data_IF_382331681336
#
_entry.id   IF_382331681336
#
_cell.length_a   1.000
_cell.length_b   1.000
_cell.length_c   1.000
_cell.angle_alpha   90.00
_cell.angle_beta   90.00
_cell.angle_gamma   90.00
#
_symmetry.space_group_name_H-M   'P 1'
#
loop_
_entity.id
_entity.type
_entity.pdbx_description
1 polymer ?
#
# COMPACT_ATOMS: atom_id res chain seq x y z
N UNK A 1 -21.14 -26.68 4.18
CA UNK A 1 -20.90 -25.37 3.12
C UNK A 1 -21.49 -25.77 1.76
N UNK A 2 -22.39 -24.75 1.59
CA UNK A 2 -23.40 -24.73 -0.47
C UNK A 2 -22.11 -25.00 -0.99
N UNK A 3 -21.93 -25.72 -2.22
CA UNK A 3 -21.14 -25.47 -3.32
C UNK A 3 -21.59 -23.97 -3.62
N UNK A 4 -22.40 -23.25 -4.08
CA UNK A 4 -22.61 -22.04 -4.79
C UNK A 4 -21.58 -21.18 -3.46
N UNK A 5 -21.56 -21.38 -2.21
CA UNK A 5 -20.91 -20.40 -1.34
C UNK A 5 -19.08 -20.60 -1.41
N UNK A 6 -18.97 -21.47 -1.88
CA UNK A 6 -17.21 -22.44 -2.25
C UNK A 6 -17.05 -21.91 -3.55
N UNK A 7 -18.09 -21.43 -4.91
CA UNK A 7 -17.78 -20.58 -5.62
C UNK A 7 -17.22 -19.51 -5.81
N UNK A 8 -18.22 -19.04 -5.12
CA UNK A 8 -18.31 -17.46 -4.99
C UNK A 8 -17.03 -17.15 -4.38
N UNK A 9 -16.35 -17.76 -3.40
CA UNK A 9 -15.29 -17.52 -2.26
C UNK A 9 -14.10 -17.49 -2.98
N UNK A 10 -13.98 -18.65 -3.90
CA UNK A 10 -12.65 -18.91 -5.14
C UNK A 10 -12.66 -17.52 -5.90
N UNK A 11 -13.72 -17.45 -6.40
CA UNK A 11 -13.57 -16.28 -7.23
C UNK A 11 -13.28 -15.15 -7.13
N UNK A 12 -13.73 -14.48 -5.88
CA UNK A 12 -13.62 -13.19 -5.02
C UNK A 12 -12.11 -14.08 -4.40
N UNK A 13 -11.60 -14.70 -3.99
CA UNK A 13 -9.80 -14.57 -3.48
C UNK A 13 -9.07 -15.00 -4.99
N UNK A 14 -9.39 -14.96 -6.14
CA UNK A 14 -9.04 -14.99 -7.12
C UNK A 14 -8.84 -13.22 -7.43
N UNK A 15 -9.89 -12.85 -7.76
CA UNK A 15 -10.29 -11.03 -8.00
C UNK A 15 -8.89 -10.59 -7.04
N UNK A 16 -9.31 -10.80 -5.61
CA UNK A 16 -8.17 -10.20 -4.69
C UNK A 16 -6.76 -10.63 -5.16
N UNK A 17 -5.88 -11.99 -5.56
CA UNK A 17 -5.33 -12.31 -6.18
C UNK A 17 -4.14 -11.30 -7.01
N UNK A 18 -4.82 -11.79 -7.92
CA UNK A 18 -5.12 -10.76 -9.36
C UNK A 18 -4.73 -9.32 -9.30
N UNK A 19 -5.91 -8.79 -8.58
CA UNK A 19 -5.76 -7.53 -8.34
C UNK A 19 -4.37 -6.60 -7.59
N UNK A 20 -3.85 -7.20 -6.72
CA UNK A 20 -2.89 -7.12 -5.93
C UNK A 20 -1.54 -7.41 -7.13
N UNK A 21 -0.99 -8.87 -7.34
CA UNK A 21 -0.40 -8.76 -8.70
C UNK A 21 -0.59 -8.21 -9.98
N UNK A 22 -1.43 -7.68 -10.48
CA UNK A 22 -1.21 -6.70 -11.64
C UNK A 22 -0.38 -5.17 -11.60
N UNK A 23 -0.85 -4.84 -9.98
CA UNK A 23 0.14 -3.60 -9.38
C UNK A 23 1.31 -4.03 -9.19
N UNK A 24 2.34 -4.66 -8.23
CA UNK A 24 3.19 -5.34 -7.77
C UNK A 24 4.61 -5.61 -8.50
N UNK A 25 3.79 -6.36 -9.50
CA UNK A 25 4.70 -6.92 -10.61
C UNK A 25 5.65 -5.50 -11.14
N UNK A 26 4.96 -4.28 -11.18
CA UNK A 26 5.72 -3.39 -12.22
C UNK A 26 6.45 -2.35 -10.98
N UNK A 27 5.32 -1.96 -9.63
CA UNK A 27 5.54 -1.29 -9.07
C UNK A 27 6.73 -1.08 -8.07
N UNK A 28 6.91 -2.54 -7.79
CA UNK A 28 8.16 -2.68 -6.92
C UNK A 28 9.46 -2.49 -7.36
N UNK A 29 9.40 -2.52 -8.57
CA UNK A 29 10.65 -2.31 -9.54
C UNK A 29 10.91 -1.13 -10.62
N UNK A 30 9.83 -0.53 -10.26
CA UNK A 30 9.58 0.87 -10.97
C UNK A 30 10.88 1.53 -10.68
N UNK A 31 10.86 1.81 -9.25
CA UNK A 31 12.05 2.34 -8.46
C UNK A 31 13.77 2.80 -9.01
N UNK A 32 14.07 1.11 -9.15
CA UNK A 32 15.32 0.69 -9.66
C UNK A 32 15.21 1.00 -11.21
N UNK A 33 14.38 0.98 -12.06
CA UNK A 33 14.10 1.59 -13.55
C UNK A 33 14.51 3.10 -13.64
N UNK A 34 13.88 3.82 -13.01
CA UNK A 34 14.25 4.91 -12.86
C UNK A 34 15.33 5.84 -11.88
N UNK A 35 16.09 4.40 -11.08
CA UNK A 35 17.79 4.77 -11.20
C UNK A 35 18.98 4.49 -12.03
N UNK A 36 18.90 3.45 -12.87
CA UNK A 36 19.23 3.15 -13.60
C UNK A 36 19.19 3.49 -14.90
N UNK A 37 18.17 4.72 -15.29
CA UNK A 37 17.86 4.98 -16.82
C UNK A 37 18.48 6.38 -16.93
N UNK A 38 19.06 6.86 -15.34
CA UNK A 38 19.21 8.80 -15.63
C UNK A 38 18.28 9.37 -15.72
N UNK A 39 17.22 9.18 -16.03
CA UNK A 39 15.60 10.19 -15.83
C UNK A 39 16.04 11.09 -14.68
N UNK A 40 16.15 12.21 -14.92
CA UNK A 40 16.38 13.10 -14.08
C UNK A 40 15.04 13.40 -12.62
N UNK A 41 15.76 14.00 -11.60
CA UNK A 41 14.99 13.84 -10.40
C UNK A 41 13.58 14.10 -10.23
N UNK A 42 13.46 15.24 -10.92
CA UNK A 42 11.99 15.88 -11.36
C UNK A 42 11.06 14.47 -12.33
N UNK A 43 11.55 13.96 -12.93
CA UNK A 43 10.60 12.88 -13.86
C UNK A 43 10.23 12.00 -12.87
N UNK A 44 11.69 11.16 -12.13
CA UNK A 44 11.47 10.48 -11.12
C UNK A 44 10.42 10.73 -10.18
N UNK A 45 10.53 11.96 -9.80
CA UNK A 45 9.30 12.43 -8.58
C UNK A 45 8.00 12.28 -9.38
N UNK A 46 7.45 13.04 -10.35
CA UNK A 46 6.39 12.80 -10.81
C UNK A 46 6.01 11.26 -11.53
N UNK A 47 7.01 10.29 -11.83
CA UNK A 47 6.22 9.24 -12.32
C UNK A 47 6.01 8.30 -11.16
N UNK A 48 6.60 8.51 -10.11
CA UNK A 48 6.34 8.16 -8.39
C UNK A 48 5.16 8.18 -7.98
N UNK A 49 4.93 9.60 -8.16
CA UNK A 49 3.65 10.19 -7.66
C UNK A 49 2.48 10.19 -8.60
N UNK A 50 2.17 8.93 -9.27
CA UNK A 50 1.26 8.36 -10.24
C UNK A 50 0.26 7.93 -8.96
N UNK A 51 0.69 7.22 -8.00
CA UNK A 51 -0.22 6.38 -7.06
C UNK A 51 -0.45 7.29 -6.18
N UNK A 52 -0.08 8.37 -5.14
CA UNK A 52 -0.70 8.85 -4.53
C UNK A 52 -1.89 10.49 -5.41
N UNK A 53 -1.36 10.92 -6.21
CA UNK A 53 -2.14 11.10 -7.32
C UNK A 53 -3.37 10.69 -7.59
N UNK A 54 -2.88 9.23 -7.82
CA UNK A 54 -4.37 8.17 -8.50
C UNK A 54 -5.11 8.13 -7.08
N UNK A 55 -4.66 8.10 -5.47
CA UNK A 55 -5.41 8.38 -4.27
C UNK A 55 -6.67 9.38 -4.35
N UNK A 56 -5.79 10.23 -4.90
CA UNK A 56 -6.88 11.60 -4.72
C UNK A 56 -8.22 11.52 -5.82
N UNK A 57 -8.19 10.73 -6.71
CA UNK A 57 -9.17 10.18 -7.51
C UNK A 57 -10.50 9.19 -7.35
N UNK A 58 -9.96 8.27 -6.42
CA UNK A 58 -10.62 6.94 -6.12
C UNK A 58 -12.04 7.19 -5.56
N UNK A 59 -11.98 8.21 -4.89
CA UNK A 59 -13.30 8.54 -4.49
C UNK A 59 -14.41 8.36 -4.91
N UNK A 60 -14.40 9.40 -6.16
CA UNK A 60 -15.17 9.87 -7.22
C UNK A 60 -15.62 8.81 -8.59
N UNK A 61 -14.35 8.08 -8.33
CA UNK A 61 -14.52 6.32 -9.12
C UNK A 61 -15.82 5.52 -8.75
N UNK A 62 -15.01 5.60 -6.94
CA UNK A 62 -16.27 5.07 -5.72
C UNK A 62 -17.53 5.31 -6.21
N UNK A 63 -17.98 6.82 -5.70
CA UNK A 63 -19.45 7.10 -5.91
C UNK A 63 -20.01 6.71 -6.79
N UNK A 64 -19.66 6.48 -8.67
CA UNK A 64 -20.16 6.20 -9.75
C UNK A 64 -20.68 4.93 -9.51
N UNK A 65 -19.82 4.19 -8.81
CA UNK A 65 -20.06 2.60 -8.80
C UNK A 65 -21.18 2.58 -7.94
N UNK A 66 -21.18 3.03 -6.52
CA UNK A 66 -22.32 2.96 -5.54
C UNK A 66 -23.58 3.32 -6.33
N UNK A 67 -24.24 3.68 -7.23
CA UNK A 67 -25.27 5.41 -7.71
C UNK A 67 -25.48 4.75 -8.93
N UNK A 68 -24.46 4.95 -9.48
CA UNK A 68 -24.81 4.62 -11.25
C UNK A 68 -24.64 2.89 -11.84
N UNK A 69 -23.50 2.31 -11.55
CA UNK A 69 -23.21 1.02 -12.06
C UNK A 69 -23.09 -0.33 -11.02
N UNK A 70 -23.05 -1.61 -11.32
CA UNK A 70 -22.91 -2.64 -10.80
C UNK A 70 -21.21 -2.45 -10.29
N UNK A 71 -20.82 -2.46 -9.06
CA UNK A 71 -19.33 -2.59 -8.92
C UNK A 71 -18.39 -3.60 -9.26
N UNK A 72 -19.02 -4.58 -9.76
CA UNK A 72 -18.16 -5.56 -11.06
C UNK A 72 -17.97 -5.04 -12.00
N UNK A 73 -18.84 -4.25 -12.80
CA UNK A 73 -19.23 -3.64 -14.50
C UNK A 73 -18.23 -2.66 -14.24
N UNK A 74 -18.25 -2.16 -13.18
CA UNK A 74 -16.89 -0.76 -13.28
C UNK A 74 -15.88 -1.44 -12.81
N UNK A 75 -15.48 -2.44 -12.21
CA UNK A 75 -13.86 -3.04 -11.98
C UNK A 75 -13.78 -4.09 -13.18
N UNK A 76 -14.58 -3.97 -14.03
CA UNK A 76 -14.17 -4.63 -15.39
C UNK A 76 -13.24 -3.99 -16.28
N UNK A 77 -14.40 -2.81 -16.24
CA UNK A 77 -13.55 -1.39 -17.24
C UNK A 77 -12.35 -1.02 -16.70
N UNK A 78 -12.25 -0.66 -15.09
CA UNK A 78 -11.39 -0.13 -14.98
C UNK A 78 -9.98 -1.39 -15.45
N UNK A 79 -10.16 -2.50 -15.00
CA UNK A 79 -9.11 -3.43 -15.60
C UNK A 79 -9.07 -3.43 -16.96
N UNK A 80 -9.29 -3.31 -17.61
CA UNK A 80 -9.55 -3.18 -19.23
C UNK A 80 -8.44 -1.83 -19.36
N UNK A 81 -8.92 -0.88 -19.07
CA UNK A 81 -8.57 0.32 -18.86
C UNK A 81 -6.97 0.25 -18.43
N UNK A 82 -6.67 -0.68 -17.12
CA UNK A 82 -5.35 -0.75 -16.62
C UNK A 82 -4.32 -1.37 -17.55
N UNK A 83 -4.80 -2.62 -18.12
CA UNK A 83 -4.23 -3.50 -18.87
C UNK A 83 -3.80 -2.89 -20.46
N UNK A 84 -4.51 -1.73 -21.15
CA UNK A 84 -4.07 -1.16 -21.85
C UNK A 84 -3.57 -0.33 -22.04
N UNK A 85 -3.28 0.81 -20.67
CA UNK A 85 -2.95 1.66 -20.37
C UNK A 85 -0.60 1.06 -20.15
N UNK A 86 -1.24 0.00 -19.33
CA UNK A 86 0.15 -0.28 -18.57
C UNK A 86 0.80 -1.18 -20.12
N UNK A 87 0.19 -2.27 -20.87
CA UNK A 87 0.75 -2.03 -21.83
C UNK A 87 1.48 -0.84 -23.28
N UNK A 88 0.63 0.10 -23.25
CA UNK A 88 1.19 1.74 -23.56
C UNK A 88 2.35 1.97 -22.72
N UNK A 89 2.70 2.27 -21.25
CA UNK A 89 3.15 2.54 -20.58
C UNK A 89 4.86 2.01 -20.67
N UNK A 90 4.51 0.42 -21.10
CA UNK A 90 5.90 -0.44 -21.14
C UNK A 90 6.95 -0.23 -22.87
N UNK A 91 5.82 0.70 -23.40
CA UNK A 91 6.28 0.78 -24.95
C UNK A 91 7.00 2.58 -24.96
N UNK A 92 7.07 3.07 -23.65
CA UNK A 92 7.57 4.56 -23.58
C UNK A 92 8.49 4.34 -23.37
N UNK A 93 9.46 5.27 -24.33
CA UNK A 93 10.84 6.13 -23.93
C UNK A 93 11.15 7.45 -23.42
N UNK A 94 10.11 8.14 -23.72
CA UNK A 94 9.54 9.64 -22.85
C UNK A 94 9.01 9.32 -21.31
N UNK A 95 9.87 10.26 -20.51
CA UNK A 95 9.41 9.87 -18.80
C UNK A 95 8.33 10.93 -18.96
N UNK A 96 7.81 11.78 -19.81
CA UNK A 96 6.74 13.00 -20.08
C UNK A 96 5.43 11.85 -20.20
N UNK A 97 6.05 10.70 -21.08
CA UNK A 97 4.76 10.13 -21.84
C UNK A 97 4.24 8.70 -20.84
N UNK A 98 5.31 8.29 -20.27
CA UNK A 98 5.34 7.22 -19.47
C UNK A 98 4.55 7.95 -17.95
N UNK A 99 4.88 9.23 -17.51
CA UNK A 99 3.83 9.43 -16.76
C UNK A 99 2.36 10.12 -16.51
N UNK A 100 2.42 10.50 -17.64
CA UNK A 100 1.38 10.79 -18.13
C UNK A 100 -0.15 9.52 -18.03
N UNK A 101 0.70 8.18 -19.12
CA UNK A 101 0.04 6.83 -19.25
C UNK A 101 -0.28 6.51 -17.54
N UNK A 102 1.04 6.37 -17.11
CA UNK A 102 0.80 5.47 -15.20
C UNK A 102 -0.37 6.69 -14.91
N UNK A 103 -0.18 7.86 -14.59
CA UNK A 103 -1.28 8.57 -14.08
C UNK A 103 -2.83 7.94 -14.29
N UNK A 104 -2.81 8.45 -16.03
CA UNK A 104 -3.98 7.55 -15.99
C UNK A 104 -4.36 6.47 -15.84
N UNK A 105 -3.57 5.05 -15.97
CA UNK A 105 -3.55 3.64 -15.29
C UNK A 105 -3.74 3.80 -13.87
N UNK A 106 -3.40 4.98 -12.88
CA UNK A 106 -3.38 4.99 -11.29
C UNK A 106 -4.87 5.32 -11.35
N UNK A 107 -5.12 6.44 -11.90
CA UNK A 107 -6.75 6.62 -11.40
C UNK A 107 -7.74 5.72 -12.57
N UNK A 108 -6.98 4.86 -12.94
CA UNK A 108 -8.05 3.24 -13.15
C UNK A 108 -7.98 2.35 -11.73
N UNK A 109 -6.81 2.25 -11.60
CA UNK A 109 -6.33 1.15 -11.09
C UNK A 109 -6.51 1.66 -9.31
N UNK A 110 -6.42 2.63 -8.68
CA UNK A 110 -6.44 3.09 -7.19
C UNK A 110 -8.24 3.15 -6.55
N UNK A 111 -8.79 3.51 -7.72
CA UNK A 111 -10.32 2.98 -7.29
C UNK A 111 -10.43 1.32 -7.41
N UNK A 112 -9.93 0.67 -7.53
CA UNK A 112 -10.11 -0.76 -7.46
C UNK A 112 -10.02 -1.60 -6.23
N UNK A 113 -9.27 -0.95 -5.49
CA UNK A 113 -8.80 -1.07 -4.24
C UNK A 113 -10.13 -1.02 -3.05
N UNK A 114 -11.13 0.00 -3.30
CA UNK A 114 -12.58 0.12 -2.83
C UNK A 114 -13.51 -1.24 -3.02
N UNK A 115 -13.06 -1.33 -4.55
CA UNK A 115 -14.28 -1.74 -5.19
C UNK A 115 -14.55 -3.60 -4.91
N UNK A 116 -12.97 -3.82 -5.05
CA UNK A 116 -12.86 -5.31 -4.66
C UNK A 116 -12.99 -5.52 -3.05
N UNK A 117 -12.98 -4.79 -2.19
CA UNK A 117 -13.04 -5.03 -1.05
C UNK A 117 -14.87 -4.78 -1.03
N UNK A 118 -15.88 -3.94 -1.46
CA UNK A 118 -17.11 -3.80 -1.31
C UNK A 118 -17.45 -4.75 -2.02
N UNK A 119 -17.17 -5.21 -3.48
CA UNK A 119 -17.24 -6.57 -3.53
C UNK A 119 -17.39 -8.11 -2.90
N UNK A 120 -16.21 -8.15 -2.08
CA UNK A 120 -15.99 -9.26 -1.70
C UNK A 120 -17.16 -8.68 -0.12
N UNK A 121 -17.38 -7.88 0.43
CA UNK A 121 -17.90 -7.78 1.70
C UNK A 121 -19.60 -8.32 1.30
N UNK A 122 -20.13 -7.71 -0.03
CA UNK A 122 -21.47 -7.53 -0.50
C UNK A 122 -21.92 -8.97 -0.68
N UNK A 123 -20.84 -10.09 -1.14
CA UNK A 123 -21.29 -11.08 -1.78
C UNK A 123 -20.57 -12.39 -0.67
N UNK A 124 -19.86 -12.44 0.17
CA UNK A 124 -19.30 -12.98 1.42
C UNK A 124 -19.77 -12.67 3.05
N UNK A 125 -19.73 -13.22 3.81
CA UNK A 125 -20.17 -12.82 5.42
C UNK A 125 -18.94 -12.07 5.62
N UNK A 126 -18.70 -10.76 6.44
CA UNK A 126 -18.17 -9.65 6.73
C UNK A 126 -17.06 -10.41 7.50
N UNK A 127 -17.68 -11.33 8.32
CA UNK A 127 -16.49 -11.97 10.02
C UNK A 127 -15.11 -12.48 8.89
N UNK A 128 -16.00 -13.29 8.11
CA UNK A 128 -14.91 -13.72 7.03
C UNK A 128 -14.06 -13.23 5.87
N UNK A 129 -14.55 -11.93 5.79
CA UNK A 129 -13.59 -11.51 4.56
C UNK A 129 -11.77 -11.30 4.60
N UNK A 130 -11.63 -11.12 5.95
CA UNK A 130 -9.77 -11.70 5.98
C UNK A 130 -9.37 -12.93 5.66
N UNK A 131 -10.27 -13.53 5.29
CA UNK A 131 -10.09 -15.07 4.44
C UNK A 131 -9.93 -14.33 3.09
N UNK A 132 -10.44 -13.68 2.36
CA UNK A 132 -10.55 -13.81 1.25
C UNK A 132 -9.28 -12.30 0.81
N UNK A 133 -9.29 -11.38 1.34
CA UNK A 133 -8.27 -10.21 1.41
C UNK A 133 -6.69 -10.57 1.57
N UNK A 134 -6.78 -11.71 2.65
CA UNK A 134 -5.05 -12.14 2.39
C UNK A 134 -4.59 -12.99 0.96
N UNK A 135 -5.45 -13.04 -0.02
CA UNK A 135 -5.18 -13.28 -1.38
C UNK A 135 -4.58 -12.55 -1.99
N UNK A 136 -4.84 -11.13 -1.72
CA UNK A 136 -4.17 -9.73 -1.89
C UNK A 136 -2.79 -9.77 -1.64
N UNK A 137 -2.43 -9.90 -0.42
CA UNK A 137 -0.98 -10.41 0.31
C UNK A 137 -0.58 -11.27 -0.68
N UNK A 138 -0.95 -12.76 -0.46
CA UNK A 138 -0.59 -13.45 -1.52
C UNK A 138 0.00 -13.15 -2.86
N UNK A 139 -1.00 -12.71 -4.00
CA UNK A 139 -1.33 -11.89 -4.95
C UNK A 139 0.20 -11.43 -5.40
N UNK A 140 0.18 -10.67 -4.08
CA UNK A 140 1.60 -8.97 -4.15
C UNK A 140 2.84 -9.86 -4.02
N UNK A 141 2.97 -11.00 -3.42
CA UNK A 141 4.51 -11.71 -3.28
C UNK A 141 4.38 -12.47 -4.18
N UNK A 142 3.38 -12.83 -5.00
CA UNK A 142 3.54 -13.85 -5.97
C UNK A 142 3.65 -13.24 -7.40
N UNK A 143 3.64 -11.41 -7.18
CA UNK A 143 4.44 -11.50 -8.52
C UNK A 143 5.76 -11.00 -8.55
N UNK A 144 6.45 -11.85 -7.62
CA UNK A 144 7.80 -12.03 -7.75
C UNK A 144 8.62 -13.11 -8.92
N UNK A 145 7.33 -14.22 -9.06
CA UNK A 145 7.36 -14.92 -10.05
C UNK A 145 7.93 -14.26 -11.45
N UNK A 146 7.42 -13.34 -11.92
CA UNK A 146 7.51 -13.20 -13.38
C UNK A 146 9.10 -12.81 -13.49
N UNK A 147 9.83 -12.41 -12.33
CA UNK A 147 11.55 -11.89 -12.85
C UNK A 147 11.76 -13.25 -12.29
N UNK A 148 11.62 -14.14 -11.66
CA UNK A 148 11.92 -15.72 -11.29
C UNK A 148 12.26 -16.49 -12.98
N UNK A 149 11.01 -16.41 -13.22
CA UNK A 149 10.20 -17.08 -14.67
C UNK A 149 11.30 -16.40 -15.45
N UNK A 150 11.79 -15.32 -15.60
CA UNK A 150 12.26 -14.80 -16.75
C UNK A 150 13.39 -14.78 -16.70
N UNK A 151 14.31 -15.19 -15.58
CA UNK A 151 15.87 -15.39 -15.21
C UNK A 151 16.09 -16.89 -16.02
N UNK A 152 15.07 -17.36 -15.24
CA UNK A 152 15.15 -19.10 -15.10
C UNK A 152 15.48 -19.83 -16.30
N UNK A 153 14.23 -19.29 -17.13
CA UNK A 153 13.38 -19.95 -18.72
C UNK A 153 13.94 -18.99 -19.94
N UNK A 154 14.11 -18.03 -19.30
CA UNK A 154 14.75 -17.13 -20.75
C UNK A 154 16.39 -16.62 -20.60
N UNK A 155 16.92 -16.66 -19.53
CA UNK A 155 17.65 -16.24 -18.93
C UNK A 155 18.21 -14.78 -19.00
N UNK A 156 16.71 -14.16 -18.52
CA UNK A 156 16.57 -12.73 -19.14
C UNK A 156 15.93 -11.80 -17.89
N UNK A 157 16.93 -10.76 -17.29
CA UNK A 157 16.99 -9.93 -16.04
C UNK A 157 15.84 -8.41 -16.74
N UNK A 158 14.38 -9.23 -15.99
CA UNK A 158 13.35 -7.92 -16.90
C UNK A 158 13.30 -6.48 -15.28
N UNK A 159 14.03 -7.23 -14.19
CA UNK A 159 13.79 -6.43 -13.26
C UNK A 159 14.91 -5.05 -13.12
N UNK A 160 14.19 -3.85 -13.09
CA UNK A 160 14.47 -2.66 -13.61
C UNK A 160 14.58 -2.24 -14.53
N UNK A 161 13.57 -3.02 -15.17
CA UNK A 161 13.28 -2.46 -16.77
C UNK A 161 11.74 -1.88 -16.63
N UNK A 162 11.11 -1.86 -17.81
CA UNK A 162 9.77 -1.30 -18.31
C UNK A 162 9.23 -3.09 -18.77
N UNK A 163 9.31 -3.74 -18.80
CA UNK A 163 8.60 -5.51 -19.75
C UNK A 163 7.68 -5.67 -18.24
N UNK A 164 7.69 -5.73 -16.63
CA UNK A 164 7.28 -6.13 -15.61
C UNK A 164 5.42 -4.87 -16.46
N UNK A 165 5.90 -4.23 -16.71
CA UNK A 165 4.19 -3.25 -17.58
C UNK A 165 3.65 -4.27 -17.79
N UNK A 166 4.51 -5.18 -18.86
CA UNK A 166 3.59 -6.23 -19.83
C UNK A 166 3.06 -7.19 -19.02
N UNK A 167 3.83 -7.94 -18.13
CA UNK A 167 3.23 -8.80 -17.08
C UNK A 167 2.10 -8.04 -16.75
N UNK A 168 1.99 -6.61 -16.32
CA UNK A 168 0.93 -6.23 -15.17
C UNK A 168 -0.28 -6.09 -16.07
N UNK A 169 0.06 -5.87 -17.20
CA UNK A 169 -0.81 -5.74 -18.53
C UNK A 169 -1.74 -6.74 -18.63
N UNK A 170 -1.11 -8.38 -18.83
CA UNK A 170 -1.62 -9.40 -19.24
C UNK A 170 -2.28 -9.80 -17.59
N UNK A 171 -1.90 -9.64 -16.46
CA UNK A 171 -1.99 -9.64 -15.62
C UNK A 171 -4.02 -9.34 -15.23
N UNK A 172 -3.75 -7.82 -15.04
CA UNK A 172 -5.08 -6.95 -15.54
C UNK A 172 -5.79 -7.62 -16.63
N UNK A 173 -5.64 -8.06 -17.51
CA UNK A 173 -6.37 -8.73 -18.88
C UNK A 173 -6.87 -9.96 -18.16
N UNK A 174 -6.26 -10.56 -17.62
CA UNK A 174 -6.71 -12.10 -16.88
C UNK A 174 -7.53 -11.57 -15.88
N UNK A 175 -7.63 -10.59 -14.90
CA UNK A 175 -8.23 -10.03 -13.76
C UNK A 175 -9.62 -9.34 -14.40
N UNK A 176 -9.68 -8.84 -15.63
CA UNK A 176 -11.04 -8.23 -16.22
C UNK A 176 -11.41 -9.34 -17.52
N UNK A 177 -10.85 -10.30 -17.81
CA UNK A 177 -11.66 -11.81 -18.19
C UNK A 177 -12.73 -12.37 -16.53
N UNK A 178 -11.75 -12.41 -15.42
CA UNK A 178 -12.34 -12.95 -14.42
C UNK A 178 -13.60 -12.11 -13.80
N UNK A 179 -13.41 -10.89 -13.87
CA UNK A 179 -14.29 -10.08 -13.15
C UNK A 179 -15.81 -10.27 -13.99
N UNK A 180 -16.20 -10.84 -15.03
CA UNK A 180 -17.47 -11.24 -15.64
C UNK A 180 -18.28 -12.24 -15.43
N UNK A 181 -17.23 -13.72 -14.17
CA UNK A 181 -17.56 -14.25 -13.68
C UNK A 181 -18.09 -13.59 -11.90
N UNK A 182 -17.91 -12.91 -11.98
CA UNK A 182 -18.00 -12.28 -10.55
C UNK A 182 -19.67 -12.09 -10.07
N UNK A 183 -19.56 -12.33 -9.00
CA UNK A 183 -21.49 -12.29 -8.40
C UNK A 183 -21.98 -11.02 -8.86
N UNK A 184 -23.37 -10.39 -9.02
CA UNK A 184 -23.41 -9.24 -9.34
C UNK A 184 -24.05 -8.86 -8.49
N UNK A 185 -23.13 -7.55 -8.21
CA UNK A 185 -23.26 -6.17 -7.10
C UNK A 185 -23.94 -5.17 -7.44
N UNK A 186 -25.32 -5.35 -7.09
CA UNK A 186 -25.87 -3.91 -7.56
C UNK A 186 -25.27 -2.74 -7.19
N UNK A 187 -25.56 -1.45 -7.39
CA UNK A 187 -25.19 -0.28 -6.70
C UNK A 187 -26.03 0.02 -5.32
N UNK A 188 -25.18 0.02 -4.27
CA UNK A 188 -26.05 0.12 -2.81
C UNK A 188 -26.56 1.40 -2.91
N UNK A 189 -26.34 2.60 -3.44
CA UNK A 189 -27.10 4.04 -3.27
C UNK A 189 -27.65 4.42 -4.19
N UNK A 190 -28.10 3.43 -4.97
CA UNK A 190 -29.31 3.79 -6.07
C UNK A 190 -30.16 4.80 -5.53
N UNK A 191 -30.01 5.79 -6.39
CA UNK A 191 -31.39 7.07 -6.05
C UNK A 191 -31.21 7.64 -4.83
N UNK A 192 -29.68 7.86 -4.07
CA UNK A 192 -29.80 8.48 -2.98
C UNK A 192 -29.28 9.59 -3.51
N UNK A 193 -30.16 11.28 -2.36
CA UNK A 193 -29.44 12.38 -2.66
C UNK A 193 -28.23 11.89 -1.61
N UNK A 194 -26.79 11.92 -2.04
CA UNK A 194 -25.96 12.27 -0.95
C UNK A 194 -24.79 13.80 -1.48
N UNK A 195 -24.91 14.27 -0.27
CA UNK A 195 -23.68 15.64 -0.51
C UNK A 195 -22.37 15.03 -1.25
N UNK A 196 -22.06 15.94 -1.76
CA UNK A 196 -20.23 15.96 -2.33
C UNK A 196 -19.49 15.63 -1.03
N UNK A 197 -19.79 16.78 0.15
CA UNK A 197 -19.13 16.70 0.88
C UNK A 197 -19.42 14.61 1.62
N UNK A 198 -19.84 14.78 1.77
CA UNK A 198 -20.61 13.22 2.37
C UNK A 198 -19.60 12.19 1.02
N UNK A 199 -20.02 12.28 0.00
CA UNK A 199 -19.63 11.13 -0.94
C UNK A 199 -17.54 11.25 -0.90
N UNK A 200 -16.99 12.21 -0.30
CA UNK A 200 -15.96 12.51 -0.27
C UNK A 200 -15.24 12.31 0.68
N UNK A 201 -16.12 11.99 1.78
CA UNK A 201 -15.65 12.16 3.20
C UNK A 201 -15.27 13.04 4.03
N UNK A 202 -15.58 14.42 3.41
CA UNK A 202 -14.99 15.27 3.94
C UNK A 202 -15.32 15.81 5.59
N UNK A 203 -16.76 15.07 5.78
CA UNK A 203 -17.20 15.26 7.35
C UNK A 203 -15.85 14.91 8.18
N UNK A 204 -15.37 13.43 8.39
CA UNK A 204 -13.86 13.02 8.70
C UNK A 204 -13.07 14.23 8.86
N UNK A 205 -13.09 15.14 8.50
CA UNK A 205 -11.85 16.80 8.76
C UNK A 205 -12.49 17.06 10.03
N UNK A 206 -13.75 16.91 11.03
CA UNK A 206 -13.99 17.15 11.99
C UNK A 206 -13.55 16.40 13.09
N UNK A 207 -12.63 15.43 12.90
CA UNK A 207 -12.07 14.59 13.97
C UNK A 207 -10.51 15.46 14.11
N UNK A 208 -9.79 16.17 13.52
CA UNK A 208 -8.51 16.75 13.56
C UNK A 208 -9.27 17.81 14.80
N UNK A 209 -10.30 18.20 14.79
CA UNK A 209 -10.61 18.99 15.99
C UNK A 209 -9.75 18.63 17.32
N UNK A 210 -9.76 16.97 17.36
CA UNK A 210 -9.24 16.50 18.48
C UNK A 210 -7.88 16.24 18.32
N UNK A 211 -6.66 17.30 19.52
CA UNK A 211 -6.09 17.10 19.07
C UNK A 211 -4.54 16.30 18.87
N UNK A 212 -5.16 14.81 19.59
CA UNK A 212 -4.84 13.56 19.64
C UNK A 212 -4.58 12.97 18.43
N UNK A 213 -6.38 12.80 18.16
CA UNK A 213 -6.12 12.18 16.84
C UNK A 213 -5.78 13.27 15.46
N UNK A 214 -5.38 14.63 15.45
CA UNK A 214 -4.47 15.26 14.62
C UNK A 214 -3.31 15.69 14.41
N UNK A 215 -2.52 14.77 16.23
CA UNK A 215 -1.24 14.77 16.02
C UNK A 215 -0.36 13.03 15.08
N UNK A 216 -1.51 11.88 15.98
CA UNK A 216 -2.02 10.94 15.35
C UNK A 216 -1.90 11.36 14.03
N UNK A 217 -2.29 11.60 13.11
CA UNK A 217 -2.54 11.82 11.63
C UNK A 217 -1.49 12.93 10.97
N UNK A 218 -0.40 13.83 11.84
CA UNK A 218 0.60 14.43 11.40
C UNK A 218 1.56 13.24 11.64
N UNK A 219 2.06 12.93 12.63
CA UNK A 219 2.61 11.49 12.88
C UNK A 219 2.71 10.32 11.79
N UNK A 220 1.27 9.88 11.33
CA UNK A 220 1.07 9.05 10.30
C UNK A 220 1.21 9.78 8.49
N UNK A 221 1.21 10.96 8.53
CA UNK A 221 1.99 11.55 7.42
C UNK A 221 3.50 12.16 7.30
N UNK A 222 3.89 12.36 8.34
CA UNK A 222 5.17 12.36 8.31
C UNK A 222 6.25 11.14 8.18
N UNK A 223 5.61 9.54 8.85
CA UNK A 223 6.19 8.59 8.43
C UNK A 223 6.25 8.00 6.99
N UNK A 224 5.20 8.43 6.55
CA UNK A 224 4.88 8.33 4.97
C UNK A 224 6.13 8.40 4.06
N UNK A 225 7.66 9.71 4.76
CA UNK A 225 8.72 9.46 4.34
C UNK A 225 9.46 8.95 4.28
N UNK A 226 9.88 8.28 5.18
CA UNK A 226 10.27 6.87 5.66
C UNK A 226 10.49 6.11 4.86
N UNK A 227 8.84 5.37 4.95
CA UNK A 227 7.90 3.90 4.48
C UNK A 227 8.02 4.55 2.82
N UNK A 228 7.96 5.60 2.36
CA UNK A 228 7.89 5.57 0.72
C UNK A 228 9.47 5.42 0.33
N UNK A 229 10.60 5.92 1.10
CA UNK A 229 11.78 5.30 0.49
C UNK A 229 11.99 4.40 0.30
N UNK A 230 11.74 3.12 1.06
CA UNK A 230 11.75 1.55 1.14
C UNK A 230 10.70 1.41 -0.47
N UNK A 231 9.40 1.52 -0.19
CA UNK A 231 8.31 1.24 -0.78
C UNK A 231 8.61 1.45 -2.33
N UNK A 232 8.96 2.66 -2.34
CA UNK A 232 8.99 3.28 -3.96
C UNK A 232 10.61 3.17 -4.66
N UNK A 233 11.32 3.68 -3.66
CA UNK A 233 12.78 3.34 -4.31
C UNK A 233 13.97 2.70 -3.85
N UNK A 234 13.45 1.62 -2.58
CA UNK A 234 14.42 0.41 -2.10
C UNK A 234 14.82 -0.25 -3.19
N UNK A 235 13.62 -0.30 -4.39
CA UNK A 235 14.79 -1.16 -5.61
C UNK A 235 15.72 -0.47 -6.18
N UNK A 236 16.01 1.06 -6.30
CA UNK A 236 17.09 1.43 -6.79
C UNK A 236 18.27 1.13 -6.45
N UNK A 237 17.82 1.12 -4.91
CA UNK A 237 19.25 0.52 -4.01
C UNK A 237 19.66 -0.58 -4.41
N UNK A 238 18.87 -1.46 -3.65
CA UNK A 238 19.42 -3.04 -3.75
C UNK A 238 19.59 -3.48 -5.12
N UNK A 239 19.19 -2.25 -6.58
CA UNK A 239 19.72 -3.03 -7.69
C UNK A 239 21.36 -2.06 -8.17
N UNK A 240 21.50 -1.14 -7.12
CA UNK A 240 22.85 -0.49 -7.03
C UNK A 240 23.95 -1.50 -5.97
N UNK A 241 23.23 -2.04 -5.66
CA UNK A 241 23.98 -3.06 -4.66
C UNK A 241 24.44 -4.53 -5.38
N UNK A 242 24.01 -4.67 -6.62
CA UNK A 242 24.41 -5.31 -7.52
C UNK A 242 23.68 -6.97 -7.06
N UNK A 243 22.22 -6.46 -6.43
CA UNK A 243 21.38 -7.82 -6.42
C UNK A 243 20.19 -8.30 -7.72
N UNK A 244 20.05 -9.20 -7.97
CA UNK A 244 19.36 -9.90 -9.55
C UNK A 244 17.95 -9.67 -9.30
N UNK A 245 17.29 -10.07 -8.67
CA UNK A 245 16.47 -10.97 -8.95
C UNK A 245 15.42 -9.57 -7.51
N UNK A 246 15.69 -8.30 -7.29
CA UNK A 246 15.18 -7.22 -6.55
C UNK A 246 13.92 -7.58 -6.03
N UNK A 247 12.62 -7.43 -6.97
CA UNK A 247 11.07 -7.48 -6.60
C UNK A 247 11.02 -8.71 -5.89
N UNK A 248 11.63 -10.03 -6.54
CA UNK A 248 11.72 -11.16 -5.46
C UNK A 248 12.35 -11.11 -4.36
N UNK A 249 13.17 -10.32 -3.81
CA UNK A 249 13.97 -10.16 -2.58
C UNK A 249 13.17 -9.32 -1.69
N UNK A 250 12.55 -7.92 -2.14
CA UNK A 250 12.00 -7.51 -1.45
C UNK A 250 10.69 -7.84 -0.99
N UNK A 251 10.07 -8.82 -2.02
CA UNK A 251 8.64 -9.59 -1.30
C UNK A 251 8.80 -10.35 -0.35
N UNK A 252 10.01 -10.74 0.20
CA UNK A 252 10.12 -11.10 1.20
C UNK A 252 9.29 -10.64 2.88
N UNK A 253 9.40 -9.11 2.67
CA UNK A 253 9.00 -8.56 3.21
C UNK A 253 7.76 -8.37 3.72
N UNK A 254 7.27 -8.46 2.50
CA UNK A 254 5.39 -8.99 2.40
C UNK A 254 5.35 -10.08 2.95
N UNK A 255 5.73 -11.44 2.34
CA UNK A 255 5.68 -12.43 2.95
C UNK A 255 5.86 -12.82 4.64
N UNK A 256 6.96 -12.14 4.97
CA UNK A 256 6.56 -11.91 6.56
C UNK A 256 5.61 -11.16 7.14
N UNK A 257 5.15 -10.34 6.72
CA UNK A 257 3.87 -9.55 6.77
C UNK A 257 2.46 -10.22 6.97
N UNK A 258 2.33 -11.19 6.17
CA UNK A 258 1.31 -12.25 6.24
C UNK A 258 0.72 -13.17 7.92
N UNK A 259 2.00 -13.59 8.05
CA UNK A 259 2.35 -13.98 9.86
C UNK A 259 2.34 -13.20 10.64
N UNK A 260 2.76 -11.71 10.38
CA UNK A 260 3.14 -10.94 11.81
C UNK A 260 1.55 -10.10 11.72
N UNK A 261 1.15 -9.77 10.70
CA UNK A 261 -0.36 -9.39 10.73
C UNK A 261 -1.35 -10.16 12.02
N UNK A 262 -1.15 -11.77 11.74
CA UNK A 262 -2.20 -12.19 12.78
C UNK A 262 -1.59 -12.52 14.31
N UNK A 263 -0.42 -11.13 14.51
CA UNK A 263 -0.08 -10.89 16.13
C UNK A 263 -0.30 -9.68 16.25
N UNK A 264 -1.02 -8.69 15.66
CA UNK A 264 -1.66 -7.21 15.62
C UNK A 264 -2.83 -7.47 16.59
N UNK A 265 -3.49 -8.15 16.77
CA UNK A 265 -5.11 -8.40 17.22
C UNK A 265 -4.65 -7.97 19.29
N UNK A 266 -3.32 -9.72 19.34
CA UNK A 266 -2.59 -10.13 20.50
C UNK A 266 -1.56 -8.81 21.08
N UNK A 267 -0.99 -7.83 20.18
CA UNK A 267 -0.06 -6.74 20.90
C UNK A 267 -1.06 -5.96 20.73
N UNK A 268 -2.38 -5.32 20.35
CA UNK A 268 -3.86 -4.76 20.54
C UNK A 268 -4.30 -4.74 21.77
N UNK A 269 -4.51 -5.71 22.12
CA UNK A 269 -4.79 -6.68 23.77
C UNK A 269 -4.05 -5.95 24.53
N UNK A 270 -2.38 -7.01 24.34
CA UNK A 270 -1.52 -6.29 25.43
C UNK A 270 -1.12 -5.27 25.37
N UNK A 271 -0.58 -4.49 24.70
CA UNK A 271 0.17 -3.04 24.86
C UNK A 271 -0.59 -2.02 24.37
N UNK A 272 -2.27 -2.08 23.85
CA UNK A 272 -2.71 -1.02 23.89
C UNK A 272 -2.14 -0.63 22.26
N UNK A 273 -2.90 0.52 21.83
CA UNK A 273 -2.82 1.45 20.07
C UNK A 273 -1.63 1.85 20.27
N UNK A 274 -1.35 2.63 21.36
CA UNK A 274 0.28 3.40 21.36
C UNK A 274 1.13 2.69 21.10
N UNK A 275 1.87 1.42 22.12
CA UNK A 275 2.70 0.61 22.02
C UNK A 275 3.11 0.04 21.07
N UNK A 276 1.36 -0.55 20.45
CA UNK A 276 1.37 -1.78 19.09
C UNK A 276 2.02 -0.61 18.19
N UNK A 277 1.67 0.96 17.35
CA UNK A 277 2.26 1.40 17.12
C UNK A 277 3.79 1.72 17.14
N UNK A 278 3.71 2.02 18.42
CA UNK A 278 5.50 2.22 18.57
C UNK A 278 6.56 1.32 18.13
N UNK A 279 5.93 0.16 18.82
CA UNK A 279 6.53 -1.46 18.06
C UNK A 279 7.09 -1.21 16.50
N UNK A 280 6.06 -0.67 16.03
CA UNK A 280 5.50 -0.01 14.09
C UNK A 280 6.75 0.32 13.66
N UNK A 281 7.04 1.83 14.35
CA UNK A 281 8.19 2.78 14.50
C UNK A 281 9.43 2.26 14.41
N UNK A 282 9.20 1.90 15.67
CA UNK A 282 11.16 1.10 16.04
C UNK A 282 11.27 -0.01 15.07
N UNK A 283 10.46 -0.52 14.64
CA UNK A 283 11.34 -1.24 13.16
C UNK A 283 11.65 -0.54 12.37
N UNK A 284 10.44 0.30 11.95
CA UNK A 284 11.18 1.33 10.59
C UNK A 284 12.49 2.16 11.04
N UNK A 285 12.56 2.30 12.52
CA UNK A 285 14.26 2.90 12.71
C UNK A 285 14.91 1.90 12.66
N UNK A 286 15.05 0.68 12.95
CA UNK A 286 15.83 -0.46 12.82
C UNK A 286 16.15 -1.07 11.11
N UNK A 287 14.80 -0.89 10.34
CA UNK A 287 15.41 -0.69 9.04
C UNK A 287 16.56 0.29 8.64
N UNK A 288 16.29 1.68 8.50
CA UNK A 288 17.40 2.34 8.06
C UNK A 288 18.90 2.24 9.15
N UNK A 289 18.88 1.94 10.04
CA UNK A 289 20.00 1.55 11.03
C UNK A 289 20.12 0.50 10.29
N UNK A 290 19.85 -1.01 9.99
CA UNK A 290 20.23 -1.63 9.50
C UNK A 290 20.97 -1.56 8.12
N UNK A 291 20.33 -0.53 7.16
CA UNK A 291 20.31 -0.60 5.78
C UNK A 291 22.01 0.27 6.23
N UNK A 292 21.67 1.38 6.78
CA UNK A 292 23.09 2.32 7.05
C UNK A 292 24.08 1.78 7.71
N UNK A 293 24.13 0.87 8.53
CA UNK A 293 25.34 -0.37 8.98
C UNK A 293 25.88 -0.98 8.04
N UNK A 294 24.80 -1.79 7.03
CA UNK A 294 24.82 -2.77 5.43
C UNK A 294 25.73 -2.59 4.78
N UNK A 295 25.98 -0.86 4.27
CA UNK A 295 26.18 -0.19 3.85
C UNK A 295 27.33 0.62 4.26
N UNK A 296 28.00 0.70 5.75
CA UNK A 296 28.78 1.05 6.20
C UNK A 296 29.90 0.11 6.30
N UNK A 297 29.11 -0.86 6.81
CA UNK A 297 30.15 -2.09 6.83
C UNK A 297 30.23 -3.21 5.79
N UNK A 298 29.63 -3.13 4.96
CA UNK A 298 29.57 -3.88 3.79
C UNK A 298 29.16 -5.36 4.33
N UNK A 299 28.09 -5.39 5.11
CA UNK A 299 27.60 -6.59 5.76
C UNK A 299 25.97 -7.09 5.28
N UNK A 300 26.03 -6.93 3.55
CA UNK A 300 24.59 -7.80 3.20
C UNK A 300 23.69 -8.18 3.96
N UNK A 301 24.04 -8.91 5.20
CA UNK A 301 22.77 -9.96 6.12
C UNK A 301 21.86 -8.91 6.21
N UNK A 302 22.58 -7.66 6.65
CA UNK A 302 21.56 -6.17 7.50
C UNK A 302 20.75 -5.83 6.62
N UNK A 303 21.03 -6.08 4.90
CA UNK A 303 19.56 -6.06 4.49
C UNK A 303 18.79 -6.57 4.27
N UNK A 304 18.70 -7.92 4.48
CA UNK A 304 18.20 -8.84 4.74
C UNK A 304 16.83 -8.54 6.18
N UNK A 305 17.52 -7.80 7.63
CA UNK A 305 16.86 -7.47 8.45
C UNK A 305 15.68 -6.30 8.30
N UNK A 306 16.64 -5.71 7.54
CA UNK A 306 15.55 -4.10 7.08
C UNK A 306 14.24 -4.55 6.26
N UNK A 307 14.72 -5.85 5.09
CA UNK A 307 13.49 -6.37 4.42
C UNK A 307 12.29 -6.64 5.02
N UNK A 308 12.93 -8.31 6.36
CA UNK A 308 12.05 -8.34 6.91
C UNK A 308 11.11 -8.10 8.19
N UNK A 309 11.98 -7.06 8.62
CA UNK A 309 11.17 -5.66 9.73
C UNK A 309 9.94 -5.15 9.13
N UNK A 310 9.61 -5.49 7.83
CA UNK A 310 8.51 -4.61 6.69
C UNK A 310 6.98 -4.79 7.46
N UNK A 311 7.15 -6.24 7.66
CA UNK A 311 5.51 -6.76 8.37
C UNK A 311 5.14 -6.09 9.75
N UNK A 312 6.56 -6.04 10.15
CA UNK A 312 6.06 -5.35 12.00
C UNK A 312 5.95 -3.79 11.53
N UNK A 313 6.20 -2.94 10.84
CA UNK A 313 6.12 -1.92 10.11
C UNK A 313 4.80 -1.58 10.17
N UNK A 314 4.24 -2.42 8.84
CA UNK A 314 3.30 -2.23 8.00
C UNK A 314 1.91 -2.91 9.11
N UNK A 315 2.14 -4.42 9.62
CA UNK A 315 0.79 -4.36 10.69
C UNK A 315 0.70 -3.91 11.65
N UNK A 316 2.21 -3.19 12.09
CA UNK A 316 1.93 -2.24 13.50
C UNK A 316 1.50 -1.09 13.70
N UNK A 317 1.89 -0.34 12.48
CA UNK A 317 1.62 0.87 12.79
C UNK A 317 0.67 1.16 11.93
N UNK A 318 0.73 0.46 10.42
CA UNK A 318 -0.39 1.37 9.21
C UNK A 318 -1.95 0.55 9.75
N UNK A 319 -1.67 -1.16 10.23
CA UNK A 319 -2.76 -1.40 10.33
C UNK A 319 -3.65 -1.14 11.95
N UNK A 320 -2.01 -0.89 13.09
CA UNK A 320 -2.67 -0.19 14.12
C UNK A 320 -3.37 0.81 14.19
N UNK A 321 -3.00 2.14 13.05
CA UNK A 321 -3.18 3.05 13.38
C UNK A 321 -4.66 3.19 12.42
N UNK A 322 -5.21 2.13 11.67
CA UNK A 322 -6.55 1.92 11.16
C UNK A 322 -7.63 1.73 12.18
N UNK A 323 -7.15 0.51 13.39
CA UNK A 323 -7.53 0.07 14.54
C UNK A 323 -8.35 1.52 15.06
N UNK A 324 -7.14 2.30 15.26
CA UNK A 324 -7.19 3.43 16.31
C UNK A 324 -8.30 4.13 15.45
N UNK A 325 -8.17 5.15 14.27
CA UNK A 325 -9.42 5.53 13.61
C UNK A 325 -10.31 5.26 13.75
N UNK A 326 -10.72 3.40 13.72
CA UNK A 326 -11.70 2.84 13.91
C UNK A 326 -12.52 2.98 14.97
N UNK A 327 -11.92 2.84 16.25
CA UNK A 327 -12.31 2.94 17.54
C UNK A 327 -12.08 5.06 18.04
N UNK A 328 -11.89 5.42 17.19
CA UNK A 328 -12.01 7.05 17.45
C UNK A 328 -13.38 7.41 17.00
N UNK A 329 -13.61 7.23 15.73
CA UNK A 329 -14.59 7.59 14.64
C UNK A 329 -16.02 7.51 15.23
N UNK A 330 -16.77 8.08 15.13
CA UNK A 330 -18.30 7.67 15.48
C UNK A 330 -18.69 6.52 14.92
N UNK A 331 -20.12 5.80 15.05
CA UNK A 331 -20.18 4.41 13.99
C UNK A 331 -20.86 5.15 12.48
N UNK A 332 -21.21 6.22 12.33
CA UNK A 332 -21.84 6.80 11.17
C UNK A 332 -20.71 7.64 10.43
N UNK A 333 -19.37 7.23 11.07
CA UNK A 333 -18.61 8.17 10.10
C UNK A 333 -17.11 7.47 10.02
N UNK A 334 -16.87 5.93 10.35
CA UNK A 334 -16.12 5.20 10.65
C UNK A 334 -15.36 5.27 9.03
N UNK A 335 -16.30 4.52 7.91
CA UNK A 335 -15.84 4.67 6.15
C UNK A 335 -15.26 5.79 6.00
N UNK A 336 -15.88 6.97 6.41
CA UNK A 336 -15.25 7.73 6.12
C UNK A 336 -13.76 8.62 6.65
N UNK A 337 -13.60 8.09 7.83
CA UNK A 337 -12.71 8.41 8.65
C UNK A 337 -11.61 7.64 8.46
N UNK A 338 -11.83 6.38 7.78
CA UNK A 338 -11.07 5.79 7.01
C UNK A 338 -10.22 6.22 5.73
N UNK A 339 -11.24 6.30 5.15
CA UNK A 339 -10.57 7.39 3.67
C UNK A 339 -9.90 7.82 4.11
N UNK A 340 -10.24 9.28 5.12
CA UNK A 340 -9.42 10.22 5.16
C UNK A 340 -8.03 9.25 5.54
N UNK A 341 -7.85 9.02 6.71
CA UNK A 341 -6.56 8.27 6.99
C UNK A 341 -5.84 7.86 5.53
N UNK A 342 -6.82 6.95 5.17
CA UNK A 342 -5.73 6.55 3.33
C UNK A 342 -5.44 7.56 2.97
N UNK A 343 -6.62 8.73 2.63
CA UNK A 343 -6.33 9.93 1.89
C UNK A 343 -5.06 10.35 2.05
N UNK A 344 -4.64 10.40 3.71
CA UNK A 344 -3.95 11.73 4.05
C UNK A 344 -2.36 11.30 4.19
N UNK A 345 -2.42 9.52 4.42
CA UNK A 345 -1.27 8.76 4.09
C UNK A 345 -0.84 9.29 2.90
N UNK A 346 -1.92 7.63 2.47
CA UNK A 346 -1.45 7.23 0.82
C UNK A 346 -1.59 8.32 -0.46
N UNK A 347 -2.29 9.71 0.26
CA UNK A 347 -2.41 10.56 -1.45
C UNK A 347 -1.62 11.48 -0.62
N UNK A 348 -1.50 12.02 0.40
CA UNK A 348 -0.67 13.71 0.60
C UNK A 348 0.76 13.04 1.18
N UNK A 349 0.63 12.24 2.39
CA UNK A 349 1.82 11.78 2.93
C UNK A 349 3.04 10.97 2.20
N UNK A 350 2.23 10.38 1.01
CA UNK A 350 3.18 9.56 0.28
C UNK A 350 4.14 10.38 -0.93
N UNK A 351 3.04 11.48 -1.58
CA UNK A 351 3.47 12.52 -1.85
C UNK A 351 4.32 13.05 -2.09
N UNK A 352 4.49 13.68 -0.56
CA UNK A 352 5.43 14.87 0.16
C UNK A 352 6.56 13.95 0.00
N UNK A 353 6.57 12.39 1.33
CA UNK A 353 7.71 11.68 1.29
C UNK A 353 8.18 11.07 -0.07
N UNK A 354 7.96 11.14 -1.22
CA UNK A 354 7.91 11.18 -2.78
C UNK A 354 8.80 12.09 -3.09
N UNK A 355 8.67 12.89 -3.29
CA UNK A 355 9.37 14.52 -3.24
C UNK A 355 10.69 14.57 -2.29
N UNK A 356 10.46 14.35 -0.82
CA UNK A 356 11.95 14.71 0.15
C UNK A 356 12.58 13.61 -0.15
N UNK A 357 12.14 12.18 -0.90
CA UNK A 357 13.41 11.46 -1.02
C UNK A 357 14.02 11.09 -1.87
N UNK A 358 13.09 11.91 -3.22
CA UNK A 358 13.88 12.08 -4.90
C UNK A 358 15.16 12.94 -4.95
N UNK A 359 14.44 14.10 -3.94
CA UNK A 359 15.14 15.13 -3.56
C UNK A 359 16.40 15.23 -2.69
N UNK A 360 16.14 14.21 -1.59
CA UNK A 360 17.36 13.35 -0.61
C UNK A 360 18.66 12.70 -1.57
N UNK A 361 18.27 12.03 -2.21
CA UNK A 361 18.88 10.64 -3.50
C UNK A 361 19.46 11.74 -4.32
N UNK A 362 18.76 12.51 -5.09
CA UNK A 362 19.62 13.86 -5.93
C UNK A 362 20.68 15.00 -5.32
N UNK A 363 20.43 15.16 -4.15
CA UNK A 363 21.23 15.64 -3.06
C UNK A 363 22.69 14.94 -2.94
N UNK A 364 22.87 13.34 -2.66
CA UNK A 364 23.57 12.90 -2.25
C UNK A 364 23.85 11.91 -3.66
N UNK A 365 23.70 12.04 -5.44
CA UNK A 365 24.32 11.46 -6.17
C UNK A 365 25.24 12.13 -6.57
N UNK A 366 26.16 11.65 -6.92
CA UNK A 366 27.41 11.97 -7.95
C UNK A 366 27.74 11.26 -9.00
N UNK A 367 28.00 11.64 -10.41
CA UNK A 367 28.51 11.38 -12.17
C UNK A 367 27.46 9.72 -11.20
N UNK A 368 26.07 10.01 -11.32
CA UNK A 368 25.05 8.78 -11.39
C UNK A 368 25.18 8.26 -10.46
N UNK A 369 26.35 8.16 -9.06
CA UNK A 369 26.18 7.04 -8.14
C UNK A 369 25.22 8.18 -6.94
N UNK A 370 24.58 7.43 -6.56
CA UNK A 370 24.13 7.80 -5.06
C UNK A 370 24.91 7.02 -3.97
N UNK A 371 25.25 8.25 -2.93
CA UNK A 371 26.02 7.98 -1.91
C UNK A 371 24.62 7.48 -0.75
N UNK A 372 24.99 6.12 -0.47
CA UNK A 372 23.41 5.82 0.23
C UNK A 372 23.26 6.38 2.03
N UNK A 373 24.56 6.09 2.27
CA UNK A 373 24.93 6.12 3.72
C UNK A 373 24.48 7.56 4.39
N UNK A 374 24.74 8.81 3.76
CA UNK A 374 23.84 10.16 4.84
C UNK A 374 22.13 9.94 4.45
N UNK A 375 21.71 9.50 2.95
CA UNK A 375 20.32 9.37 2.80
C UNK A 375 19.89 8.25 4.04
N UNK A 376 20.41 6.82 4.42
CA UNK A 376 19.92 6.59 5.34
C UNK A 376 19.87 6.33 6.80
N UNK A 377 20.95 7.28 7.25
CA UNK A 377 21.54 8.53 8.59
C UNK A 377 20.03 9.17 8.88
N UNK A 378 19.54 9.80 7.54
CA UNK A 378 18.51 11.11 7.86
C UNK A 378 17.75 10.16 8.02
N UNK A 379 17.43 9.13 7.60
CA UNK A 379 15.76 8.94 7.31
C UNK A 379 15.74 7.84 9.09
N UNK A 380 17.15 7.44 9.34
CA UNK A 380 17.09 6.89 10.49
C UNK A 380 16.92 7.78 11.80
N UNK A 381 17.28 8.91 11.39
CA UNK A 381 16.85 9.82 12.82
C UNK A 381 15.84 10.44 12.58
N UNK A 382 15.11 11.16 11.47
CA UNK A 382 13.78 11.01 11.27
C UNK A 382 12.85 10.20 12.07
N UNK A 383 13.55 8.49 11.39
CA UNK A 383 12.20 7.50 12.05
C UNK A 383 12.46 7.57 13.66
N UNK A 384 13.30 8.00 13.77
CA UNK A 384 13.87 7.89 15.82
C UNK A 384 13.18 8.94 16.39
N UNK A 385 13.15 10.30 15.67
CA UNK A 385 12.04 11.38 16.13
C UNK A 385 10.94 11.34 16.01
N UNK A 386 10.27 10.27 14.81
CA UNK A 386 8.53 10.01 15.19
C UNK A 386 8.45 8.96 16.06
N UNK A 387 9.81 8.55 16.53
CA UNK A 387 9.40 7.50 17.18
C UNK A 387 8.99 8.22 19.00
N UNK A 388 9.95 8.54 19.00
CA UNK A 388 10.21 9.84 20.14
C UNK A 388 9.06 10.66 20.69
N UNK A 389 8.71 10.93 19.08
CA UNK A 389 7.23 12.20 19.48
C UNK A 389 6.24 11.53 19.61
N UNK A 390 5.84 10.18 18.86
CA UNK A 390 4.64 9.04 19.59
C UNK A 390 5.05 9.02 20.87
N UNK A 391 6.13 8.52 21.51
CA UNK A 391 6.07 7.84 22.43
C UNK A 391 5.46 9.04 23.47
N UNK A 392 5.95 10.05 23.36
CA UNK A 392 6.24 11.46 24.19
C UNK A 392 4.72 12.18 24.15
N UNK A 393 4.40 12.20 23.44
CA UNK A 393 3.23 13.27 22.72
C UNK A 393 1.89 12.07 22.94
N UNK A 394 1.72 11.54 21.91
CA UNK A 394 0.69 10.54 21.73
C UNK A 394 0.10 9.55 22.54
N UNK A 395 -1.34 9.79 23.20
CA UNK A 395 -2.03 9.42 24.00
C UNK A 395 -3.01 8.38 23.71
N UNK A 396 -3.02 7.29 24.75
CA UNK A 396 -3.82 6.04 24.31
C UNK A 396 -5.44 6.71 24.98
N UNK A 397 -6.51 7.15 23.74
CA UNK A 397 -7.55 7.18 24.45
C UNK A 397 -9.03 6.65 23.89
N UNK A 398 -8.50 5.58 23.25
CA UNK A 398 -9.35 4.61 22.92
C UNK A 398 -9.42 3.62 24.12
N UNK A 399 -10.77 3.74 24.12
CA UNK A 399 -11.09 1.96 25.20
C UNK A 399 -10.71 0.92 24.97
N UNK A 400 -10.02 -0.16 25.13
CA UNK A 400 -10.20 -1.24 24.82
C UNK A 400 -11.71 -1.93 25.47
N UNK A 401 -12.12 -2.27 24.44
CA UNK A 401 -13.70 -3.48 24.67
C UNK A 401 -13.20 -3.75 26.10
N UNK A 402 -14.18 -3.18 26.70
CA UNK A 402 -13.87 -4.33 28.05
C UNK A 402 -14.36 -5.80 27.49
N UNK A 403 -14.04 -6.79 28.01
CA UNK A 403 -15.28 -7.81 27.95
C UNK A 403 -16.34 -8.01 28.51
N UNK A 404 -17.19 -8.55 27.73
CA UNK A 404 -18.78 -8.57 28.29
C UNK A 404 -18.78 -8.63 29.48
N UNK A 405 -19.11 -8.26 30.98
CA UNK A 405 -19.49 -8.53 32.17
C UNK A 405 -20.04 -9.66 32.07
N UNK A 406 -18.97 -10.47 32.23
CA UNK A 406 -19.22 -11.98 32.98
C UNK A 406 -20.56 -12.21 33.39
N UNK A 407 -22.16 -12.89 33.01
CA UNK A 407 -23.31 -12.92 33.70
C UNK A 407 -23.01 -13.90 34.49
N UNK A 408 -22.52 -13.06 35.66
CA UNK A 408 -22.30 -13.51 37.32
C UNK A 408 -22.90 -12.45 38.32
N UNK A 409 -24.10 -11.92 38.05
CA UNK A 409 -24.94 -11.22 38.92
C UNK A 409 -26.08 -11.28 38.40
N UNK A 410 -26.35 -12.35 38.37
CA UNK A 410 -27.81 -12.29 38.14
C UNK A 410 -28.54 -13.76 39.17
N UNK A 411 -28.28 -13.94 40.39
CA UNK A 411 -28.58 -15.32 41.28
C UNK A 411 -29.20 -14.36 42.03
#
# INVERSE_FOLDING_TARGET
>A
MDKASTSVRIRLSIMMFLQYMMFAVWWVQLGGYLGKTGISATWQFWILAVMPLGCAVAPVFCMIADRHFASQKVLLALNLACAFLFFLGARQDSPAALFVILLLAMFCYMPTWSLTNAIAMANFPSDKFPQIRVFGSIGWVASGVFGVSALWLFDSKIDSTLVPLYCGAGTALVAAILNLTLPNTPPPAKGQKTSVVDALGLRALTLLKDRNFALFIIISLLVMTPFTLYFSLGSQFFESQGFKLVAFLMNWGQAVEIFLMLLVPLALKRFGVKWTMAIGLGALTIRYVALWCGVAADQAFLYYIAILVHGIIFGFFFVGGQVYVDKKAPPEMRAQAQGLYVLLCYGVGQFVGTFVNVKLIERYTTDGVCNWNPVFVIIAIVSAALLLVLCALFRDDVKQASEPASAEQQA
#
